data_IF_928366419472
#
_entry.id   IF_928366419472
#
_cell.length_a   1.000
_cell.length_b   1.000
_cell.length_c   1.000
_cell.angle_alpha   90.00
_cell.angle_beta   90.00
_cell.angle_gamma   90.00
#
_symmetry.space_group_name_H-M   'P 1'
#
loop_
_entity.id
_entity.type
_entity.pdbx_description
1 polymer ?
#
# COMPACT_ATOMS: atom_id res chain seq x y z
N UNK A 1 13.12 9.11 -31.64
CA UNK A 1 12.31 8.46 -31.05
C UNK A 1 12.92 6.92 -29.83
N UNK A 2 14.53 6.90 -30.31
CA UNK A 2 14.53 5.38 -29.68
C UNK A 2 15.34 5.80 -28.92
N UNK A 3 16.26 6.46 -28.06
CA UNK A 3 16.69 6.75 -27.43
C UNK A 3 16.00 6.60 -26.36
N UNK A 4 15.11 6.85 -25.82
CA UNK A 4 14.14 6.75 -24.23
C UNK A 4 14.35 5.38 -23.85
N UNK A 5 13.27 4.77 -25.08
CA UNK A 5 13.04 3.21 -24.80
C UNK A 5 14.30 2.50 -24.51
N UNK A 6 15.38 2.43 -24.97
CA UNK A 6 16.96 1.99 -24.60
C UNK A 6 17.26 2.21 -23.40
N UNK A 7 17.22 3.14 -22.84
CA UNK A 7 17.61 3.56 -21.47
C UNK A 7 16.72 2.94 -20.40
N UNK A 8 15.92 2.95 -20.94
CA UNK A 8 14.58 2.36 -19.96
C UNK A 8 14.79 0.73 -19.52
N UNK A 9 14.70 -0.12 -20.76
CA UNK A 9 15.40 -1.04 -21.09
C UNK A 9 16.81 -1.30 -19.97
N UNK A 10 17.50 -0.66 -20.00
CA UNK A 10 18.87 -0.92 -19.64
C UNK A 10 19.10 0.13 -18.03
N UNK A 11 17.95 0.11 -17.96
CA UNK A 11 17.77 0.42 -16.09
C UNK A 11 16.77 -0.47 -15.67
N UNK A 12 16.11 -1.00 -16.42
CA UNK A 12 15.16 -2.13 -15.79
C UNK A 12 16.27 -3.39 -15.83
N UNK A 13 17.35 -4.04 -16.23
CA UNK A 13 17.78 -5.03 -16.47
C UNK A 13 18.43 -4.70 -15.48
N UNK A 14 19.09 -3.37 -14.85
CA UNK A 14 20.33 -2.97 -14.22
C UNK A 14 19.41 -3.56 -12.65
N UNK A 15 18.62 -3.21 -12.66
CA UNK A 15 17.50 -3.23 -11.40
C UNK A 15 17.27 -4.62 -11.29
N UNK A 16 17.16 -5.24 -12.30
CA UNK A 16 16.55 -6.68 -11.96
C UNK A 16 17.76 -7.50 -11.62
N UNK A 17 18.88 -6.90 -12.07
CA UNK A 17 20.56 -7.60 -11.55
C UNK A 17 20.73 -7.11 -9.92
N UNK A 18 20.20 -5.94 -9.50
CA UNK A 18 20.49 -5.95 -8.22
C UNK A 18 19.47 -6.59 -7.09
N UNK A 19 18.31 -6.90 -7.71
CA UNK A 19 17.25 -7.47 -7.28
C UNK A 19 17.63 -9.00 -6.09
N UNK A 20 18.79 -9.55 -7.44
CA UNK A 20 19.08 -10.81 -7.51
C UNK A 20 19.52 -11.37 -5.83
N UNK A 21 20.29 -10.01 -5.70
CA UNK A 21 21.18 -9.81 -4.52
C UNK A 21 20.61 -9.55 -3.04
N UNK A 22 19.45 -9.57 -2.99
CA UNK A 22 18.15 -9.99 -1.77
C UNK A 22 18.38 -11.12 -0.71
N UNK A 23 18.41 -12.33 -2.21
CA UNK A 23 18.18 -13.50 -1.99
C UNK A 23 19.15 -13.81 -1.01
N UNK A 24 20.59 -14.64 -1.48
CA UNK A 24 21.68 -14.25 -0.76
C UNK A 24 21.64 -13.39 0.43
N UNK A 25 21.85 -12.09 0.72
CA UNK A 25 21.16 -11.27 1.91
C UNK A 25 19.87 -11.87 2.80
N UNK A 26 19.46 -12.24 2.33
CA UNK A 26 18.30 -12.49 3.29
C UNK A 26 18.88 -13.98 3.90
N UNK A 27 19.30 -14.95 3.58
CA UNK A 27 19.64 -16.20 3.44
C UNK A 27 20.44 -15.73 4.64
N UNK A 28 21.70 -15.15 4.61
CA UNK A 28 22.46 -14.37 5.47
C UNK A 28 21.60 -13.89 7.07
N UNK A 29 20.97 -13.03 6.90
CA UNK A 29 20.07 -12.79 8.28
C UNK A 29 19.08 -13.81 8.57
N UNK A 30 18.42 -14.78 8.05
CA UNK A 30 17.65 -16.06 8.25
C UNK A 30 19.02 -17.17 8.85
N UNK A 31 19.96 -17.21 9.07
CA UNK A 31 21.06 -18.11 9.22
C UNK A 31 21.09 -18.08 10.67
N UNK A 32 20.61 -16.96 11.23
CA UNK A 32 21.25 -16.86 13.08
C UNK A 32 19.69 -17.57 13.20
N UNK A 33 20.84 -18.53 14.14
CA UNK A 33 19.75 -19.38 15.06
C UNK A 33 18.18 -19.05 15.93
N UNK A 34 17.75 -19.49 16.04
CA UNK A 34 16.24 -18.89 16.28
C UNK A 34 16.49 -18.58 18.38
N UNK A 35 17.41 -19.12 18.58
CA UNK A 35 17.94 -19.24 19.56
C UNK A 35 18.85 -17.83 20.04
N UNK A 36 19.94 -17.61 18.81
CA UNK A 36 20.30 -16.27 18.68
C UNK A 36 19.63 -15.13 18.48
N UNK A 37 19.53 -14.19 18.64
CA UNK A 37 18.54 -12.91 18.89
C UNK A 37 19.53 -11.95 17.63
N UNK A 38 20.73 -12.17 17.78
CA UNK A 38 22.07 -11.45 16.98
C UNK A 38 22.18 -11.99 15.04
N UNK A 39 22.00 -10.61 14.74
CA UNK A 39 22.83 -11.01 12.99
C UNK A 39 24.35 -11.38 13.15
N UNK A 40 24.65 -12.02 12.81
CA UNK A 40 26.20 -12.45 12.31
C UNK A 40 27.10 -11.68 11.41
N UNK A 41 25.98 -11.14 10.47
CA UNK A 41 26.62 -10.24 9.07
C UNK A 41 26.39 -8.70 10.00
N UNK A 42 27.29 -7.80 9.46
CA UNK A 42 27.00 -6.27 9.19
C UNK A 42 25.37 -6.12 8.06
N UNK A 43 24.91 -5.38 8.37
CA UNK A 43 23.75 -4.98 7.75
C UNK A 43 23.63 -3.44 7.13
N UNK A 44 23.50 -2.80 6.10
CA UNK A 44 22.83 -1.55 5.86
C UNK A 44 21.37 -1.38 5.45
N UNK A 45 20.69 -0.82 6.24
CA UNK A 45 19.14 -0.90 6.08
C UNK A 45 18.92 1.21 5.35
N UNK A 46 19.02 1.39 4.00
CA UNK A 46 18.87 2.71 3.79
C UNK A 46 16.92 2.87 3.49
N UNK A 47 16.43 3.80 4.56
CA UNK A 47 15.27 4.10 4.92
C UNK A 47 14.61 5.11 3.77
N UNK A 48 14.03 5.38 3.34
CA UNK A 48 13.12 6.38 2.61
C UNK A 48 11.82 6.23 2.35
N UNK A 49 10.95 6.72 3.11
CA UNK A 49 9.82 7.16 3.69
C UNK A 49 9.05 8.15 2.61
N UNK A 50 9.35 7.93 1.29
CA UNK A 50 8.81 8.92 0.43
C UNK A 50 7.31 8.75 0.03
N UNK A 51 6.63 9.86 0.26
CA UNK A 51 5.07 9.16 0.17
C UNK A 51 5.17 9.79 -1.90
N UNK A 52 5.30 9.09 -2.56
CA UNK A 52 4.98 9.34 -4.33
C UNK A 52 3.59 9.26 -4.72
N UNK A 53 2.95 10.02 -4.70
CA UNK A 53 1.40 10.11 -5.12
C UNK A 53 1.49 11.17 -6.60
N UNK A 54 0.16 10.63 -7.07
CA UNK A 54 -0.06 11.30 -8.02
C UNK A 54 -1.05 13.22 -7.94
N UNK A 55 -0.99 13.20 -6.67
CA UNK A 55 -1.43 14.64 -5.89
C UNK A 55 -0.90 15.25 -5.44
N UNK A 56 -1.24 16.04 -5.14
CA UNK A 56 -0.33 17.40 -4.42
C UNK A 56 -1.05 17.57 -2.96
N UNK A 57 0.39 16.99 -1.95
CA UNK A 57 0.04 17.02 -0.56
C UNK A 57 0.83 17.97 -0.39
N UNK A 58 0.22 18.86 0.78
CA UNK A 58 0.47 20.23 1.17
C UNK A 58 1.87 19.75 2.29
N UNK A 59 3.14 20.77 2.17
CA UNK A 59 3.96 19.90 2.98
C UNK A 59 3.83 19.47 4.77
N UNK A 60 3.26 19.85 5.53
CA UNK A 60 3.07 19.04 7.19
C UNK A 60 3.06 17.45 6.55
N UNK A 61 1.59 17.47 5.68
CA UNK A 61 1.07 16.13 5.36
C UNK A 61 2.28 15.64 5.30
N UNK A 62 3.24 15.90 4.09
CA UNK A 62 4.54 15.51 3.65
C UNK A 62 5.13 15.14 4.56
N UNK A 63 5.43 15.43 5.27
CA UNK A 63 6.29 15.43 6.34
C UNK A 63 5.66 14.41 7.71
N UNK A 64 4.79 14.23 7.97
CA UNK A 64 4.38 13.72 8.64
C UNK A 64 4.34 12.13 8.20
N UNK A 65 4.02 11.92 6.95
CA UNK A 65 4.80 10.59 6.39
C UNK A 65 5.74 10.37 6.30
N UNK A 66 6.88 11.67 6.27
CA UNK A 66 8.33 10.89 6.23
C UNK A 66 9.08 10.91 7.75
N UNK A 67 8.44 11.26 9.07
CA UNK A 67 7.79 10.96 10.72
C UNK A 67 7.26 9.53 10.72
N UNK A 68 6.46 8.80 9.89
CA UNK A 68 5.84 7.73 10.46
C UNK A 68 6.91 6.78 10.26
N UNK A 69 7.94 6.77 10.17
CA UNK A 69 8.71 4.85 9.61
C UNK A 69 9.90 5.67 10.78
N UNK A 70 10.54 6.12 11.84
CA UNK A 70 11.05 6.27 12.81
C UNK A 70 11.22 5.13 13.63
N UNK A 71 9.81 3.88 13.54
CA UNK A 71 9.83 2.80 14.28
C UNK A 71 11.16 1.99 13.55
N UNK A 72 11.17 2.30 12.49
CA UNK A 72 12.32 1.61 11.63
C UNK A 72 13.69 1.69 12.69
N UNK A 73 13.96 2.36 13.28
CA UNK A 73 15.17 2.65 14.49
C UNK A 73 15.48 1.46 15.28
N UNK A 74 13.87 0.95 15.73
CA UNK A 74 14.19 -0.26 16.88
C UNK A 74 15.15 -1.74 15.58
N UNK A 75 15.55 -1.67 14.62
CA UNK A 75 16.49 -2.36 13.63
C UNK A 75 17.77 -2.35 14.41
N UNK A 76 18.25 -1.34 14.96
CA UNK A 76 19.06 -0.71 15.34
C UNK A 76 19.70 -1.57 16.86
N UNK A 77 18.91 -2.28 17.41
CA UNK A 77 18.67 -3.34 18.43
C UNK A 77 19.76 -4.59 18.11
N UNK A 78 19.84 -4.77 16.99
CA UNK A 78 20.66 -5.40 16.08
C UNK A 78 21.87 -4.80 16.09
N UNK A 79 23.24 -4.95 16.83
CA UNK A 79 24.10 -4.52 16.80
C UNK A 79 25.04 -4.35 15.71
N UNK A 80 25.12 -5.20 14.34
CA UNK A 80 25.34 -4.70 13.16
C UNK A 80 24.54 -4.25 12.44
N UNK A 81 23.61 -3.79 13.01
CA UNK A 81 22.45 -3.36 11.42
C UNK A 81 23.18 -1.58 11.93
N UNK A 82 23.27 -1.03 10.49
CA UNK A 82 23.80 0.40 10.63
C UNK A 82 22.16 1.15 9.40
N UNK A 83 21.48 1.83 9.92
CA UNK A 83 20.56 2.69 9.46
C UNK A 83 21.19 3.78 9.11
N UNK A 84 20.00 4.25 7.54
CA UNK A 84 20.61 5.71 6.69
C UNK A 84 18.94 5.91 6.89
N UNK A 85 18.91 7.25 7.90
CA UNK A 85 17.15 7.31 7.35
C UNK A 85 17.09 8.72 6.77
N UNK A 86 16.45 8.71 5.46
CA UNK A 86 16.67 10.07 4.69
C UNK A 86 15.19 10.62 4.88
N UNK A 87 15.34 12.03 5.01
CA UNK A 87 13.69 13.03 4.94
C UNK A 87 14.37 14.17 4.34
N UNK A 88 12.99 14.71 3.62
CA UNK A 88 12.90 16.01 3.20
C UNK A 88 13.43 17.13 3.28
N UNK A 89 13.00 17.23 5.46
CA UNK A 89 14.12 18.10 6.11
C UNK A 89 14.37 17.48 7.58
N UNK A 90 15.12 17.68 7.97
CA UNK A 90 15.67 17.13 9.08
C UNK A 90 14.44 17.23 10.06
N UNK A 91 14.40 15.71 10.93
CA UNK A 91 13.69 15.49 12.14
C UNK A 91 14.21 15.62 13.12
N UNK A 92 13.76 16.35 14.05
CA UNK A 92 14.27 16.86 15.39
C UNK A 92 14.72 15.73 16.17
N UNK A 93 16.06 16.10 16.78
CA UNK A 93 16.95 15.70 17.44
C UNK A 93 16.14 14.81 18.78
N UNK A 94 14.87 15.76 19.05
CA UNK A 94 14.13 14.73 20.47
C UNK A 94 13.34 13.85 20.15
N UNK A 95 12.87 13.69 18.42
CA UNK A 95 12.11 12.54 18.25
C UNK A 95 12.55 11.58 17.84
N UNK A 96 14.35 11.69 17.46
CA UNK A 96 15.26 11.00 17.70
C UNK A 96 15.50 9.96 18.72
N UNK A 97 15.84 10.76 19.31
CA UNK A 97 16.66 10.82 21.12
C UNK A 97 15.49 9.61 21.97
N UNK A 98 14.14 10.29 21.54
CA UNK A 98 12.96 9.48 21.86
C UNK A 98 12.57 7.61 21.26
N UNK A 99 12.79 7.70 19.99
CA UNK A 99 12.64 6.69 20.13
C UNK A 99 14.09 5.58 20.20
N UNK A 100 15.17 6.03 19.94
CA UNK A 100 16.55 5.55 20.52
C UNK A 100 16.69 4.81 22.17
N UNK A 101 15.85 6.08 23.00
CA UNK A 101 15.64 5.85 24.31
C UNK A 101 14.58 4.11 24.52
N UNK A 102 13.95 4.11 23.30
CA UNK A 102 12.79 3.04 23.71
C UNK A 102 13.66 1.54 23.65
N UNK A 103 15.24 1.81 23.17
CA UNK A 103 15.60 0.45 22.41
C UNK A 103 16.15 -0.64 23.71
N UNK A 104 15.26 -1.48 24.46
CA UNK A 104 15.96 -1.98 25.28
C UNK A 104 17.34 -3.19 25.12
N UNK A 105 18.25 -3.14 26.08
CA UNK A 105 19.46 -3.60 25.90
C UNK A 105 20.55 -2.94 25.02
N UNK A 106 19.94 -1.70 24.22
CA UNK A 106 20.96 -0.97 23.77
C UNK A 106 21.73 0.41 23.96
N UNK A 107 23.29 0.30 24.74
CA UNK A 107 23.44 1.80 24.60
C UNK A 107 23.02 2.58 24.11
N UNK A 108 22.73 3.41 23.84
CA UNK A 108 21.90 4.81 23.35
C UNK A 108 23.27 5.54 22.12
N UNK A 109 24.47 5.80 22.88
CA UNK A 109 25.27 5.93 21.68
C UNK A 109 26.08 4.97 21.33
N UNK A 110 25.82 3.51 21.47
CA UNK A 110 25.98 2.32 20.22
C UNK A 110 24.81 2.72 19.16
N UNK A 111 24.32 3.04 19.79
CA UNK A 111 22.83 3.26 18.32
C UNK A 111 23.04 3.63 17.69
N UNK A 112 23.19 5.40 18.28
CA UNK A 112 23.63 6.16 17.80
C UNK A 112 24.63 6.87 16.48
N UNK A 113 25.70 5.82 17.07
CA UNK A 113 26.88 5.61 16.00
C UNK A 113 26.48 5.35 15.01
N UNK A 114 25.21 3.82 14.66
CA UNK A 114 25.04 2.94 13.49
C UNK A 114 23.86 3.83 12.77
N UNK A 115 23.43 5.13 13.27
CA UNK A 115 22.76 6.11 12.55
C UNK A 115 22.92 7.02 12.12
N UNK A 116 22.83 7.00 10.53
CA UNK A 116 22.98 8.47 9.86
C UNK A 116 21.38 8.73 9.29
N UNK A 117 21.51 10.10 9.29
CA UNK A 117 20.09 11.32 9.36
C UNK A 117 20.79 12.04 8.16
N UNK A 118 19.68 11.80 6.86
CA UNK A 118 20.38 12.58 5.77
C UNK A 118 19.35 13.17 5.38
N UNK A 119 19.31 14.43 4.45
CA UNK A 119 18.10 15.33 4.03
C UNK A 119 18.53 16.33 3.20
N UNK A 120 17.63 16.32 2.03
CA UNK A 120 18.27 17.91 0.77
C UNK A 120 18.00 18.89 1.44
N UNK A 121 17.37 19.16 2.77
CA UNK A 121 16.52 20.30 3.30
C UNK A 121 16.04 20.92 2.23
N UNK A 122 15.30 20.27 1.89
CA UNK A 122 14.02 20.83 0.79
C UNK A 122 12.91 20.72 1.71
N UNK A 123 12.21 21.74 1.57
CA UNK A 123 10.97 21.51 2.44
C UNK A 123 9.30 21.81 1.34
N UNK A 124 10.12 21.83 -0.09
CA UNK A 124 9.03 21.98 -1.27
C UNK A 124 8.04 20.73 -0.92
N UNK A 125 7.03 20.42 -1.59
CA UNK A 125 5.64 19.58 -2.05
C UNK A 125 6.20 18.42 -2.71
N UNK A 126 7.11 18.60 -3.21
CA UNK A 126 7.87 17.54 -4.52
C UNK A 126 8.29 16.48 -3.85
N UNK A 127 7.73 14.78 -4.31
CA UNK A 127 8.16 13.67 -3.24
C UNK A 127 9.64 14.00 -2.95
N UNK A 128 9.83 13.03 -1.62
CA UNK A 128 11.31 13.19 -1.35
C UNK A 128 12.06 12.23 -2.37
N UNK A 129 12.05 11.09 -3.29
CA UNK A 129 12.62 10.70 -3.90
C UNK A 129 12.79 11.26 -5.29
N UNK A 130 11.71 12.41 -5.52
CA UNK A 130 12.51 13.39 -6.81
C UNK A 130 13.69 14.19 -6.10
N UNK A 131 13.53 14.91 -5.05
CA UNK A 131 14.10 15.89 -4.16
C UNK A 131 15.99 15.26 -4.36
N UNK A 132 15.72 13.67 -4.03
CA UNK A 132 17.04 12.98 -4.01
C UNK A 132 18.04 12.85 -5.33
N UNK A 133 16.75 12.58 -6.46
CA UNK A 133 17.58 12.41 -7.93
C UNK A 133 18.26 13.37 -8.62
N UNK A 134 17.22 14.33 -8.34
CA UNK A 134 17.81 15.92 -9.09
C UNK A 134 19.02 16.19 -7.88
N UNK A 135 19.89 15.20 -6.92
CA UNK A 135 21.46 16.11 -6.40
C UNK A 135 22.43 14.77 -6.18
N UNK A 136 23.13 14.69 -7.62
CA UNK A 136 23.46 13.46 -7.49
C UNK A 136 24.68 13.46 -6.51
N UNK A 137 25.50 14.75 -5.90
CA UNK A 137 26.14 14.82 -4.82
C UNK A 137 25.00 14.43 -3.48
N UNK A 138 24.49 14.47 -3.00
CA UNK A 138 23.89 13.83 -2.09
C UNK A 138 23.42 11.94 -2.21
N UNK A 139 22.82 11.68 -3.52
CA UNK A 139 23.04 10.10 -3.66
C UNK A 139 24.64 9.30 -3.76
N UNK A 140 25.70 10.23 -3.80
CA UNK A 140 26.86 9.92 -3.67
C UNK A 140 27.41 9.94 -2.12
N UNK A 141 26.66 10.81 -1.61
CA UNK A 141 27.32 11.23 -0.37
C UNK A 141 26.29 9.76 0.91
N UNK A 142 25.32 9.48 0.08
CA UNK A 142 24.18 8.61 0.98
C UNK A 142 24.88 7.02 0.33
N UNK A 143 25.53 7.20 -1.01
CA UNK A 143 26.21 5.86 -0.85
C UNK A 143 27.60 5.77 -0.09
N UNK A 144 28.28 6.57 -0.03
CA UNK A 144 29.58 6.72 0.89
C UNK A 144 29.43 6.31 2.31
N UNK A 145 27.71 6.67 2.94
CA UNK A 145 27.44 6.06 4.00
C UNK A 145 27.29 4.42 4.87
N UNK A 146 27.26 4.08 2.92
CA UNK A 146 27.12 2.63 3.41
C UNK A 146 28.36 1.81 3.38
N UNK A 147 29.41 0.59 4.08
CA UNK A 147 30.23 0.00 4.44
C UNK A 147 30.35 -0.69 3.26
N UNK A 148 29.29 -1.54 2.64
CA UNK A 148 29.39 -2.82 1.52
C UNK A 148 28.29 -2.59 1.48
N UNK A 149 28.26 -2.51 -0.16
CA UNK A 149 26.51 -2.47 -1.03
C UNK A 149 26.51 -3.97 -1.27
N UNK A 150 27.15 -5.21 -0.94
CA UNK A 150 26.67 -5.77 -0.96
C UNK A 150 26.10 -6.85 0.07
N UNK A 151 25.70 -6.15 1.22
CA UNK A 151 24.96 -6.14 2.41
C UNK A 151 24.18 -5.06 3.06
N UNK A 152 23.94 -4.44 2.10
CA UNK A 152 22.72 -2.99 2.13
C UNK A 152 21.49 -3.14 0.92
N UNK A 153 20.23 -2.85 1.22
CA UNK A 153 19.00 -2.62 0.77
C UNK A 153 18.81 -1.11 1.09
N UNK A 154 17.48 -0.96 0.12
CA UNK A 154 16.38 0.35 0.27
C UNK A 154 15.62 -0.15 0.92
N UNK A 155 14.90 0.23 1.63
CA UNK A 155 13.09 0.34 1.94
C UNK A 155 12.35 1.42 1.92
N UNK A 156 11.66 1.43 0.60
CA UNK A 156 10.73 2.51 0.74
C UNK A 156 9.56 2.77 1.36
N UNK A 157 8.84 3.92 1.44
CA UNK A 157 7.51 3.63 1.54
C UNK A 157 6.65 2.95 0.78
N UNK A 158 6.11 4.06 -0.50
CA UNK A 158 5.49 3.62 -1.52
C UNK A 158 6.72 3.66 -2.82
N UNK A 159 6.74 2.49 -3.47
CA UNK A 159 7.15 2.93 -4.77
C UNK A 159 6.82 2.73 -5.88
N UNK A 160 7.49 3.39 -6.87
CA UNK A 160 7.42 4.05 -7.78
C UNK A 160 8.65 3.78 -8.89
N UNK A 161 8.61 4.02 -10.52
CA UNK A 161 9.97 4.28 -10.92
C UNK A 161 10.84 5.17 -10.34
N UNK A 162 10.72 6.05 -9.68
CA UNK A 162 11.79 6.75 -9.44
C UNK A 162 12.22 6.29 -8.08
N UNK A 163 11.95 5.48 -7.41
CA UNK A 163 12.29 4.47 -6.04
C UNK A 163 13.34 3.92 -6.55
N UNK A 164 12.59 3.09 -8.03
CA UNK A 164 13.67 1.79 -8.60
C UNK A 164 14.50 2.50 -9.42
N UNK A 165 14.74 3.91 -9.69
CA UNK A 165 15.92 4.56 -10.27
C UNK A 165 17.02 4.44 -9.09
N UNK A 166 16.20 5.60 -8.03
CA UNK A 166 17.06 5.60 -6.92
C UNK A 166 18.09 4.50 -6.48
N UNK A 167 17.13 3.23 -6.47
CA UNK A 167 17.96 1.98 -6.09
C UNK A 167 18.88 1.62 -6.68
N UNK A 168 18.90 1.93 -8.30
CA UNK A 168 19.80 1.63 -9.45
C UNK A 168 21.05 2.77 -8.99
N UNK A 169 21.07 3.97 -9.08
CA UNK A 169 21.88 4.77 -8.53
C UNK A 169 22.78 4.53 -7.42
N UNK A 170 21.60 3.97 -6.23
CA UNK A 170 22.49 3.94 -4.69
C UNK A 170 23.58 2.24 -5.07
N UNK A 171 23.08 1.80 -6.30
CA UNK A 171 23.91 0.51 -6.86
C UNK A 171 23.37 -0.35 -5.45
N UNK A 172 22.33 -1.00 -4.80
CA UNK A 172 21.73 -1.43 -3.84
C UNK A 172 20.51 -1.92 -4.28
N UNK A 173 19.76 -3.37 -3.96
CA UNK A 173 18.68 -3.74 -3.89
C UNK A 173 17.42 -3.31 -3.38
N UNK A 174 16.34 -2.79 -3.64
CA UNK A 174 14.88 -2.89 -2.97
C UNK A 174 14.38 -3.75 -2.64
N UNK A 175 13.91 -3.53 -0.95
CA UNK A 175 13.06 -4.36 -0.12
C UNK A 175 11.62 -4.02 -0.03
N UNK A 176 10.85 -3.89 -1.48
CA UNK A 176 9.56 -3.63 -1.60
C UNK A 176 8.84 -4.12 -3.31
N UNK A 177 7.69 -4.06 -3.07
CA UNK A 177 7.20 -4.77 -4.25
C UNK A 177 7.33 -3.74 -5.53
N UNK A 178 7.88 -4.04 -6.31
CA UNK A 178 8.35 -4.06 -7.72
C UNK A 178 7.53 -2.79 -8.30
N UNK A 179 7.57 -1.62 -9.07
CA UNK A 179 6.85 -1.21 -9.69
C UNK A 179 5.61 -1.80 -10.62
N UNK A 180 5.97 -2.82 -11.64
CA UNK A 180 5.73 -3.64 -12.11
C UNK A 180 4.40 -4.16 -11.53
N UNK A 181 4.29 -4.34 -10.53
CA UNK A 181 3.47 -5.50 -10.08
C UNK A 181 2.23 -3.85 -9.72
N UNK A 182 2.35 -2.90 -9.78
CA UNK A 182 1.31 -2.29 -9.50
C UNK A 182 -0.39 -2.34 -9.85
N UNK A 183 -0.20 -3.24 -10.82
CA UNK A 183 -1.59 -3.33 -11.25
C UNK A 183 -1.80 -4.70 -10.12
N UNK A 184 -1.48 -5.06 -9.43
CA UNK A 184 -2.11 -6.28 -7.95
C UNK A 184 -2.47 -5.20 -6.79
N UNK A 185 -2.27 -3.79 -6.88
CA UNK A 185 -2.96 -2.69 -5.81
C UNK A 185 -3.76 -2.02 -6.85
N UNK A 186 -3.97 -1.81 -7.72
CA UNK A 186 -5.25 -1.43 -7.88
C UNK A 186 -6.75 -1.98 -7.67
N UNK A 187 -7.65 -1.09 -7.76
CA UNK A 187 -9.24 -1.83 -7.30
C UNK A 187 -9.70 -2.82 -7.71
N UNK A 188 -9.56 -2.52 -9.30
CA UNK A 188 -9.78 -3.61 -10.36
C UNK A 188 -8.60 -5.26 -10.80
N UNK A 189 -7.44 -4.97 -10.14
CA UNK A 189 -6.06 -5.64 -9.90
C UNK A 189 -6.67 -6.49 -8.83
N UNK A 190 -6.79 -6.36 -7.58
CA UNK A 190 -6.85 -6.27 -6.29
C UNK A 190 -8.52 -7.78 -6.69
N UNK A 191 -9.41 -6.90 -7.12
CA UNK A 191 -10.73 -8.11 -7.53
C UNK A 191 -10.37 -9.00 -8.17
N UNK A 192 -9.80 -8.86 -9.37
CA UNK A 192 -9.54 -10.03 -9.98
C UNK A 192 -8.21 -11.09 -9.65
N UNK A 193 -7.42 -10.61 -8.77
CA UNK A 193 -6.64 -11.22 -8.07
C UNK A 193 -7.69 -12.06 -6.60
N UNK A 194 -8.53 -11.56 -5.84
CA UNK A 194 -9.27 -12.62 -4.89
C UNK A 194 -10.01 -13.18 -5.75
N UNK A 195 -10.37 -12.94 -7.13
CA UNK A 195 -11.70 -14.25 -7.37
C UNK A 195 -10.53 -15.74 -8.09
N UNK A 196 -9.30 -15.22 -8.65
CA UNK A 196 -8.99 -16.10 -9.21
C UNK A 196 -8.28 -16.83 -7.85
N UNK A 197 -8.12 -16.45 -6.76
CA UNK A 197 -7.60 -17.10 -6.06
C UNK A 197 -8.54 -17.51 -4.72
N UNK A 198 -10.02 -17.51 -5.04
CA UNK A 198 -11.38 -17.70 -4.40
C UNK A 198 -11.18 -17.13 -2.82
N UNK A 199 -11.14 -15.51 -2.70
CA UNK A 199 -11.12 -15.11 -1.95
C UNK A 199 -12.47 -14.09 -2.05
N UNK A 200 -13.09 -14.36 -0.81
CA UNK A 200 -14.34 -13.56 -0.54
C UNK A 200 -14.47 -12.11 -0.41
N UNK A 201 -15.11 -11.68 -1.43
CA UNK A 201 -14.81 -10.18 -1.76
C UNK A 201 -16.31 -9.51 -2.20
N UNK A 202 -16.53 -8.46 -2.14
CA UNK A 202 -18.05 -7.92 -2.56
C UNK A 202 -18.21 -8.27 -4.18
N UNK A 203 -19.62 -8.14 -4.13
CA UNK A 203 -20.07 -8.38 -5.86
C UNK A 203 -19.95 -7.41 -6.65
N UNK A 204 -18.91 -7.26 -7.67
CA UNK A 204 -18.94 -6.23 -8.73
C UNK A 204 -18.34 -6.75 -9.93
N UNK A 205 -18.18 -5.49 -10.49
CA UNK A 205 -17.40 -5.36 -11.89
C UNK A 205 -16.37 -4.47 -11.49
N UNK A 206 -15.04 -4.70 -13.14
CA UNK A 206 -13.63 -4.07 -12.76
C UNK A 206 -13.89 -3.47 -14.08
N UNK A 207 -12.35 -2.95 -14.24
CA UNK A 207 -12.42 -2.19 -15.45
C UNK A 207 -13.10 -1.38 -16.19
N UNK A 208 -13.74 -0.45 -15.32
CA UNK A 208 -15.34 0.73 -15.90
C UNK A 208 -14.67 1.70 -16.61
N UNK A 209 -14.43 2.44 -17.67
CA UNK A 209 -13.82 3.45 -17.86
C UNK A 209 -15.42 4.64 -18.28
N UNK A 210 -16.51 4.34 -18.37
CA UNK A 210 -17.49 5.29 -19.11
C UNK A 210 -18.06 5.09 -18.52
N UNK A 211 -19.55 5.75 -18.46
CA UNK A 211 -20.81 6.06 -18.31
C UNK A 211 -21.62 4.90 -18.16
N UNK A 212 -21.85 4.66 -19.78
CA UNK A 212 -22.17 3.25 -20.61
C UNK A 212 -21.49 2.06 -20.06
N UNK A 213 -20.79 1.80 -19.71
CA UNK A 213 -19.99 0.79 -19.10
C UNK A 213 -20.40 0.23 -17.33
N UNK A 214 -20.34 1.54 -16.85
CA UNK A 214 -21.00 1.65 -15.14
C UNK A 214 -22.39 1.21 -15.30
N UNK A 215 -23.52 1.59 -16.07
CA UNK A 215 -24.69 1.78 -16.52
C UNK A 215 -24.56 -0.23 -16.48
N UNK A 216 -24.42 -0.28 -17.17
CA UNK A 216 -23.93 -1.86 -18.31
C UNK A 216 -23.37 -2.82 -16.83
N UNK A 217 -22.92 -2.31 -16.20
CA UNK A 217 -22.47 -3.49 -15.17
C UNK A 217 -23.26 -3.27 -13.58
N UNK A 218 -23.84 -2.24 -13.42
CA UNK A 218 -25.31 -1.96 -12.60
C UNK A 218 -26.16 -3.01 -13.04
N UNK A 219 -26.47 -2.89 -14.10
CA UNK A 219 -27.82 -3.74 -14.87
C UNK A 219 -27.31 -5.10 -14.80
N UNK A 220 -26.04 -5.86 -15.00
CA UNK A 220 -25.70 -7.12 -14.65
C UNK A 220 -25.68 -7.47 -13.11
N UNK A 221 -25.32 -6.79 -12.24
CA UNK A 221 -25.32 -6.85 -10.86
C UNK A 221 -26.72 -6.94 -10.26
N UNK A 222 -27.44 -6.41 -10.35
CA UNK A 222 -28.78 -6.03 -10.29
C UNK A 222 -30.01 -7.87 -10.95
N UNK A 223 -29.72 -7.91 -11.90
CA UNK A 223 -29.99 -8.93 -12.63
C UNK A 223 -29.26 -10.46 -11.86
N UNK A 224 -28.14 -10.38 -11.71
CA UNK A 224 -27.47 -11.54 -10.21
C UNK A 224 -28.25 -11.56 -9.08
N UNK A 225 -28.15 -10.18 -8.10
CA UNK A 225 -28.64 -10.24 -7.25
C UNK A 225 -29.88 -8.80 -7.12
N UNK A 226 -30.89 -9.30 -7.17
CA UNK A 226 -31.97 -8.30 -7.11
C UNK A 226 -32.16 -7.69 -6.06
N UNK A 227 -32.05 -7.76 -4.67
CA UNK A 227 -31.74 -7.48 -3.31
C UNK A 227 -30.84 -6.24 -3.39
N UNK A 228 -29.67 -6.14 -4.42
CA UNK A 228 -29.08 -4.87 -4.44
C UNK A 228 -29.75 -3.26 -3.75
N UNK A 229 -29.10 -2.63 -2.97
CA UNK A 229 -29.74 -1.54 -2.72
C UNK A 229 -28.93 -0.19 -2.65
N UNK A 230 -27.57 -0.75 -2.43
CA UNK A 230 -26.43 0.58 -2.62
C UNK A 230 -25.64 -0.04 -2.97
N UNK A 231 -24.32 0.87 -4.02
CA UNK A 231 -23.05 0.29 -4.62
C UNK A 231 -22.38 1.59 -4.48
N UNK A 232 -21.26 1.16 -4.74
CA UNK A 232 -20.06 2.03 -4.02
C UNK A 232 -18.90 1.99 -5.80
N UNK A 233 -18.93 3.04 -5.81
CA UNK A 233 -18.39 3.08 -7.42
C UNK A 233 -16.68 3.45 -6.71
N UNK A 234 -15.57 3.45 -7.01
CA UNK A 234 -14.48 3.41 -6.78
C UNK A 234 -13.13 3.62 -8.17
N UNK A 235 -12.33 5.03 -8.14
CA UNK A 235 -11.46 5.05 -9.19
C UNK A 235 -10.41 3.81 -8.72
N UNK A 236 -9.46 2.96 -9.80
CA UNK A 236 -8.57 2.23 -9.55
C UNK A 236 -7.36 2.64 -8.49
N UNK A 237 -7.11 3.97 -8.54
CA UNK A 237 -5.87 4.50 -8.03
C UNK A 237 -7.20 5.80 -7.23
N UNK A 238 -6.75 5.67 -5.88
CA UNK A 238 -7.49 6.48 -4.90
C UNK A 238 -6.72 6.37 -3.15
N UNK A 239 -6.66 6.89 -2.39
CA UNK A 239 -6.24 7.21 -1.15
C UNK A 239 -7.38 7.74 -0.39
N UNK A 240 -7.26 6.95 0.77
CA UNK A 240 -8.55 7.40 2.14
C UNK A 240 -10.04 8.01 1.53
N UNK A 241 -10.38 6.68 0.70
CA UNK A 241 -12.11 6.93 0.33
C UNK A 241 -11.79 8.08 -0.90
N UNK A 242 -10.84 8.88 -1.14
CA UNK A 242 -10.95 10.37 -2.37
C UNK A 242 -11.18 8.82 -3.44
N UNK A 243 -11.60 9.36 -4.82
CA UNK A 243 -12.45 8.84 -5.37
C UNK A 243 -13.54 7.76 -5.11
N UNK A 244 -13.95 7.62 -4.19
CA UNK A 244 -15.56 6.61 -4.21
C UNK A 244 -16.57 7.48 -4.07
N UNK A 245 -17.64 6.66 -4.74
CA UNK A 245 -18.68 7.81 -5.29
C UNK A 245 -19.54 6.45 -4.65
N UNK A 246 -21.13 7.13 -4.20
CA UNK A 246 -22.35 5.90 -3.59
C UNK A 246 -23.51 6.13 -4.50
N UNK A 247 -23.64 4.80 -4.86
CA UNK A 247 -25.13 5.43 -5.55
C UNK A 247 -26.03 4.02 -4.60
N UNK A 248 -27.40 4.82 -5.02
CA UNK A 248 -28.46 4.67 -4.58
C UNK A 248 -29.27 3.58 -5.49
N UNK A 249 -30.24 2.64 -4.92
CA UNK A 249 -30.45 1.65 -6.27
C UNK A 249 -31.97 1.75 -5.96
N UNK A 250 -32.27 2.56 -4.87
CA UNK A 250 -33.73 2.49 -4.24
C UNK A 250 -34.59 3.24 -4.92
N UNK A 251 -35.56 2.91 -5.57
CA UNK A 251 -37.07 3.47 -6.14
C UNK A 251 -36.28 3.32 -7.57
N UNK A 252 -35.58 2.42 -8.28
CA UNK A 252 -35.75 1.98 -9.64
C UNK A 252 -36.01 1.12 -9.76
N UNK A 253 -36.76 1.23 -11.36
CA UNK A 253 -37.34 0.06 -11.75
C UNK A 253 -37.23 -1.33 -11.43
N UNK A 254 -37.85 -2.75 -11.67
CA UNK A 254 -37.18 -3.79 -11.42
C UNK A 254 -36.26 -4.33 -13.03
N UNK A 255 -35.23 -4.95 -12.35
CA UNK A 255 -34.49 -5.44 -12.90
C UNK A 255 -34.79 -6.22 -14.55
N UNK A 256 -33.78 -5.66 -15.03
CA UNK A 256 -34.35 -5.70 -16.84
C UNK A 256 -35.46 -5.15 -17.46
N UNK A 257 -36.39 -4.96 -16.99
CA UNK A 257 -37.42 -3.91 -17.57
C UNK A 257 -37.31 -2.71 -18.38
N UNK A 258 -38.29 -2.46 -18.74
CA UNK A 258 -38.38 -0.95 -20.18
C UNK A 258 -38.33 0.27 -19.19
N UNK A 259 -37.08 1.06 -19.00
CA UNK A 259 -37.01 2.11 -18.57
C UNK A 259 -35.67 2.04 -17.51
N UNK A 260 -34.85 0.94 -17.08
CA UNK A 260 -34.36 0.47 -16.34
C UNK A 260 -33.20 1.22 -16.94
N UNK A 261 -32.41 1.31 -18.18
CA UNK A 261 -31.05 1.82 -18.43
C UNK A 261 -31.42 3.40 -18.15
N UNK A 262 -32.40 3.79 -18.90
CA UNK A 262 -32.64 5.56 -18.63
C UNK A 262 -32.69 6.34 -16.79
N UNK A 263 -33.32 5.17 -16.07
CA UNK A 263 -33.63 5.30 -14.63
C UNK A 263 -32.28 5.27 -14.04
N UNK A 264 -31.05 4.37 -14.79
CA UNK A 264 -29.45 4.31 -14.33
C UNK A 264 -29.11 5.56 -14.48
N UNK A 265 -29.25 5.59 -15.94
CA UNK A 265 -28.45 7.28 -16.38
C UNK A 265 -28.28 8.50 -15.82
N UNK A 266 -29.31 8.58 -15.48
CA UNK A 266 -30.68 9.41 -14.44
C UNK A 266 -30.02 9.52 -12.87
N UNK A 267 -29.90 8.27 -12.40
CA UNK A 267 -28.97 8.04 -11.03
C UNK A 267 -27.38 8.20 -11.21
N UNK A 268 -26.94 8.04 -12.32
CA UNK A 268 -25.17 8.24 -12.08
C UNK A 268 -25.20 9.98 -12.06
N UNK A 269 -26.00 10.63 -12.71
CA UNK A 269 -25.55 12.15 -11.71
C UNK A 269 -25.79 12.58 -10.87
N UNK A 270 -26.19 11.57 -9.83
CA UNK A 270 -26.57 11.65 -8.64
C UNK A 270 -25.77 11.16 -7.56
N UNK A 271 -24.53 10.36 -7.81
CA UNK A 271 -23.53 10.26 -7.41
C UNK A 271 -23.02 10.35 -6.11
N UNK A 272 -22.87 9.78 -4.73
CA UNK A 272 -22.81 10.58 -3.77
C UNK A 272 -21.59 10.74 -3.46
N UNK A 273 -20.63 11.90 -3.52
CA UNK A 273 -19.30 12.07 -3.98
C UNK A 273 -18.39 12.40 -1.86
N UNK A 274 -17.42 11.69 -1.70
CA UNK A 274 -16.98 11.88 -0.35
C UNK A 274 -16.60 13.42 -0.31
N UNK A 275 -16.13 13.96 -0.89
CA UNK A 275 -16.16 15.50 -0.99
C UNK A 275 -17.04 16.43 -2.17
N UNK A 276 -17.31 17.37 -1.64
CA UNK A 276 -18.56 18.38 -1.99
C UNK A 276 -17.45 19.12 -3.54
N UNK A 277 -16.20 19.06 -3.23
CA UNK A 277 -15.75 19.88 -4.82
C UNK A 277 -15.60 18.57 -5.54
N UNK A 278 -15.63 17.47 -5.65
CA UNK A 278 -16.01 16.50 -6.86
C UNK A 278 -17.11 16.62 -7.47
N UNK A 279 -16.93 16.91 -9.03
CA UNK A 279 -17.68 17.43 -10.12
C UNK A 279 -18.46 15.61 -10.45
N UNK A 280 -19.32 15.42 -10.97
CA UNK A 280 -19.94 14.40 -11.92
C UNK A 280 -18.75 14.14 -13.00
N UNK A 281 -18.60 15.34 -13.61
CA UNK A 281 -17.91 15.46 -15.24
C UNK A 281 -16.51 14.94 -14.56
N UNK A 282 -16.05 15.63 -13.62
CA UNK A 282 -14.55 15.57 -13.02
C UNK A 282 -14.10 14.16 -12.67
N UNK A 283 -15.27 13.73 -11.97
CA UNK A 283 -15.19 11.98 -11.92
C UNK A 283 -15.01 11.10 -12.91
N UNK A 284 -15.96 11.65 -14.02
CA UNK A 284 -16.06 10.30 -14.91
C UNK A 284 -14.90 10.62 -16.26
N UNK A 285 -14.34 12.15 -16.33
CA UNK A 285 -12.85 12.52 -16.42
C UNK A 285 -11.88 11.39 -15.82
N UNK A 286 -11.78 11.38 -14.60
CA UNK A 286 -10.74 10.28 -14.14
C UNK A 286 -10.78 8.68 -14.17
N UNK A 287 -12.06 8.58 -14.30
CA UNK A 287 -12.98 7.02 -14.67
C UNK A 287 -12.15 6.81 -15.92
N UNK A 288 -12.29 7.42 -16.70
CA UNK A 288 -11.83 7.22 -18.38
C UNK A 288 -10.42 7.12 -18.25
N UNK A 289 -9.83 7.80 -17.27
CA UNK A 289 -7.85 7.95 -17.46
C UNK A 289 -7.38 6.78 -16.73
N UNK A 290 -8.27 6.25 -15.64
CA UNK A 290 -7.57 5.59 -14.68
C UNK A 290 -8.14 4.09 -14.22
N UNK A 291 -9.80 4.05 -15.00
CA UNK A 291 -10.50 3.25 -14.81
C UNK A 291 -11.28 2.82 -13.58
N UNK A 292 -11.91 2.27 -13.49
CA UNK A 292 -12.33 2.22 -12.06
C UNK A 292 -13.28 0.98 -11.82
N UNK A 293 -13.76 0.63 -10.73
CA UNK A 293 -14.99 -0.86 -10.36
C UNK A 293 -16.12 0.11 -9.70
N UNK A 294 -17.08 -1.02 -10.11
CA UNK A 294 -18.27 -0.82 -9.44
C UNK A 294 -18.83 -2.01 -8.61
N UNK A 295 -19.06 -2.33 -7.36
CA UNK A 295 -19.23 -2.96 -6.14
C UNK A 295 -20.29 -3.02 -5.01
N UNK A 296 -20.78 -3.93 -4.39
CA UNK A 296 -22.10 -4.03 -3.28
C UNK A 296 -21.56 -2.98 -2.26
N UNK A 297 -21.87 -2.27 -2.25
CA UNK A 297 -21.82 -1.51 -0.65
C UNK A 297 -22.58 -2.24 0.32
N UNK A 298 -21.60 -3.42 1.29
CA UNK A 298 -21.74 -4.14 2.16
C UNK A 298 -22.25 -3.72 3.47
N UNK A 299 -23.04 -3.87 3.64
CA UNK A 299 -24.08 -3.30 4.88
C UNK A 299 -24.08 -4.79 5.92
N UNK A 300 -24.88 -4.00 7.41
CA UNK A 300 -24.95 -5.71 8.14
C UNK A 300 -25.10 -4.89 9.78
N UNK A 301 -25.45 -5.22 10.46
CA UNK A 301 -25.03 -5.20 11.52
C UNK A 301 -23.50 -5.70 12.64
N UNK A 302 -23.31 -4.91 13.38
CA UNK A 302 -21.73 -5.52 14.10
C UNK A 302 -20.97 -5.24 13.14
N UNK A 303 -21.00 -4.17 11.43
CA UNK A 303 -20.24 -4.20 10.55
C UNK A 303 -18.85 -3.56 11.35
N UNK A 304 -17.59 -4.04 10.76
CA UNK A 304 -16.13 -3.88 11.30
C UNK A 304 -15.08 -3.74 10.12
N UNK A 305 -14.12 -3.07 10.31
CA UNK A 305 -13.36 -2.66 8.89
C UNK A 305 -11.98 -3.11 9.50
N UNK A 306 -11.58 -4.41 9.63
CA UNK A 306 -10.05 -5.23 10.05
C UNK A 306 -9.28 -4.84 8.88
N UNK A 307 -7.78 -5.05 9.45
CA UNK A 307 -6.56 -5.30 8.28
C UNK A 307 -6.07 -6.29 8.38
N UNK A 308 -5.39 -7.02 7.87
CA UNK A 308 -4.32 -7.92 7.80
C UNK A 308 -3.19 -7.37 7.19
N UNK A 309 -2.01 -7.73 8.01
CA UNK A 309 -0.40 -7.37 7.41
C UNK A 309 0.52 -8.05 7.04
N UNK A 310 0.82 -8.49 6.07
CA UNK A 310 1.73 -9.61 5.71
C UNK A 310 3.05 -8.95 5.32
N UNK A 311 4.20 -10.00 5.05
CA UNK A 311 5.51 -9.71 4.41
C UNK A 311 5.57 -10.99 3.62
N UNK A 312 6.16 -10.48 2.54
CA UNK A 312 7.21 -12.06 1.65
C UNK A 312 8.50 -11.59 1.39
N UNK A 313 8.95 -12.42 1.94
CA UNK A 313 10.55 -12.55 2.12
C UNK A 313 10.85 -12.84 0.96
N UNK A 314 12.46 -12.05 0.65
CA UNK A 314 13.17 -12.47 -0.82
C UNK A 314 13.10 -13.95 -1.04
N UNK A 315 12.67 -15.18 0.00
CA UNK A 315 13.43 -16.55 -0.51
C UNK A 315 11.66 -16.50 -0.71
N UNK A 316 10.73 -15.88 -0.78
CA UNK A 316 9.28 -16.38 -1.13
C UNK A 316 8.76 -16.76 0.06
N UNK A 317 9.00 -16.65 1.49
CA UNK A 317 8.02 -17.01 2.37
C UNK A 317 6.97 -15.92 2.76
N UNK A 318 6.01 -16.43 2.75
CA UNK A 318 4.73 -15.16 3.40
C UNK A 318 4.71 -15.54 4.79
N UNK A 319 4.96 -14.47 5.40
CA UNK A 319 4.70 -14.31 7.03
C UNK A 319 3.28 -13.41 7.32
N UNK A 320 2.69 -13.84 8.00
CA UNK A 320 2.13 -13.15 8.48
C UNK A 320 2.01 -12.02 10.08
N UNK A 321 2.14 -10.83 9.84
CA UNK A 321 2.78 -10.05 10.83
C UNK A 321 1.44 -10.03 11.86
N UNK A 322 0.63 -8.96 11.47
CA UNK A 322 -0.57 -8.71 12.39
C UNK A 322 -1.91 -8.21 11.98
N UNK A 323 -2.65 -8.32 12.86
CA UNK A 323 -4.25 -7.60 12.55
C UNK A 323 -4.48 -6.67 13.09
N UNK A 324 -5.16 -5.80 12.84
CA UNK A 324 -6.12 -4.82 13.41
C UNK A 324 -7.25 -3.88 13.05
N UNK A 325 -7.80 -3.67 13.95
CA UNK A 325 -9.31 -3.05 13.31
C UNK A 325 -9.47 -1.64 13.32
N UNK A 326 -9.44 -1.22 12.13
CA UNK A 326 -9.59 -0.06 11.77
C UNK A 326 -10.49 1.56 12.18
N UNK A 327 -10.21 2.17 12.76
CA UNK A 327 -10.82 3.07 13.36
C UNK A 327 -11.49 4.08 12.19
N UNK A 328 -12.54 3.88 11.64
CA UNK A 328 -12.69 4.80 10.75
C UNK A 328 -14.22 6.36 11.04
N UNK A 329 -14.04 7.35 10.18
CA UNK A 329 -14.76 8.62 10.77
C UNK A 329 -15.69 8.95 9.61
N UNK A 330 -15.30 10.81 10.18
CA UNK A 330 -15.29 11.63 9.26
C UNK A 330 -16.90 11.71 8.87
N UNK A 331 -17.71 12.41 7.66
CA UNK A 331 -18.60 12.54 7.23
C UNK A 331 -19.16 11.83 6.42
N UNK A 332 -18.28 10.79 5.58
CA UNK A 332 -18.44 9.74 5.09
C UNK A 332 -18.45 8.25 5.50
N UNK A 333 -17.33 8.18 6.49
CA UNK A 333 -17.72 7.37 7.65
C UNK A 333 -16.18 6.09 7.54
N UNK A 334 -15.55 6.70 5.98
CA UNK A 334 -14.11 6.54 5.34
C UNK A 334 -12.71 6.52 5.67
N UNK A 335 -12.80 7.72 6.28
CA UNK A 335 -11.80 8.67 6.58
C UNK A 335 -10.92 7.48 7.82
N UNK A 336 -9.42 6.66 7.26
CA UNK A 336 -8.77 6.56 8.55
C UNK A 336 -8.54 7.39 9.46
N UNK A 337 -9.10 7.22 10.86
CA UNK A 337 -8.66 7.63 11.95
C UNK A 337 -7.33 7.09 13.39
N UNK A 338 -7.50 5.81 12.83
CA UNK A 338 -6.89 5.21 13.81
C UNK A 338 -6.86 4.04 13.52
N UNK A 339 -6.18 2.87 14.25
CA UNK A 339 -6.08 1.02 14.63
C UNK A 339 -5.85 0.86 15.85
N UNK A 340 -6.74 -0.03 16.20
CA UNK A 340 -6.73 -1.05 17.76
C UNK A 340 -6.29 -2.43 17.11
N UNK A 341 -4.82 -2.83 17.78
CA UNK A 341 -4.37 -4.14 18.08
C UNK A 341 -4.44 -5.04 18.92
N UNK A 342 -4.33 -6.30 18.65
CA UNK A 342 -4.77 -7.42 17.44
C UNK A 342 -6.05 -6.75 17.09
N UNK A 343 -6.94 -6.99 15.63
CA UNK A 343 -7.92 -7.26 15.72
C UNK A 343 -8.94 -8.44 16.03
N UNK A 344 -10.12 -8.10 16.42
CA UNK A 344 -10.85 -9.18 17.25
C UNK A 344 -10.63 -10.62 16.65
N UNK A 345 -10.37 -11.51 17.70
CA UNK A 345 -10.33 -13.07 17.93
C UNK A 345 -11.53 -13.20 17.05
N UNK A 346 -13.05 -13.16 17.08
CA UNK A 346 -14.03 -13.56 16.48
C UNK A 346 -13.80 -13.73 14.92
N UNK A 347 -13.01 -12.87 14.27
CA UNK A 347 -12.72 -12.63 12.97
C UNK A 347 -11.27 -12.52 12.77
N UNK A 348 -10.45 -12.55 13.05
CA UNK A 348 -9.07 -12.24 12.88
C UNK A 348 -8.35 -13.56 11.92
N UNK A 349 -8.71 -14.54 13.13
CA UNK A 349 -7.98 -15.49 12.02
C UNK A 349 -8.85 -16.33 11.06
N UNK A 350 -9.97 -15.75 10.31
CA UNK A 350 -10.84 -15.53 9.38
C UNK A 350 -10.04 -14.98 8.43
N UNK A 351 -9.86 -13.61 8.39
CA UNK A 351 -9.17 -12.44 7.64
C UNK A 351 -7.96 -12.97 7.47
N UNK A 352 -6.74 -13.30 7.90
CA UNK A 352 -5.46 -14.06 7.65
C UNK A 352 -5.84 -15.33 7.09
N UNK A 353 -6.37 -16.00 7.10
CA UNK A 353 -6.62 -17.07 6.04
C UNK A 353 -6.94 -16.85 4.79
N UNK A 354 -7.77 -15.74 4.34
CA UNK A 354 -8.16 -15.18 3.17
C UNK A 354 -6.80 -14.07 2.52
N UNK A 355 -6.23 -13.32 3.67
CA UNK A 355 -5.10 -13.08 3.44
C UNK A 355 -3.81 -13.87 3.14
N UNK A 356 -3.76 -14.82 3.41
CA UNK A 356 -2.47 -15.72 2.69
C UNK A 356 -2.82 -16.21 1.20
N UNK A 357 -3.57 -16.78 1.41
CA UNK A 357 -4.24 -17.05 -0.15
C UNK A 357 -3.28 -16.15 -1.54
N UNK A 358 -4.20 -14.57 -0.56
CA UNK A 358 -3.30 -13.28 -1.26
C UNK A 358 -1.68 -13.49 -1.47
N UNK A 359 -1.32 -13.67 -0.51
CA UNK A 359 0.40 -13.50 -0.39
C UNK A 359 0.74 -14.58 -0.68
N UNK A 360 0.29 -16.01 -0.87
CA UNK A 360 0.65 -16.89 -1.56
C UNK A 360 0.68 -16.54 -3.41
N UNK A 361 -0.35 -16.15 -3.81
CA UNK A 361 -0.01 -15.79 -5.43
C UNK A 361 0.92 -14.48 -5.33
N UNK A 362 0.67 -13.74 -4.70
CA UNK A 362 1.83 -12.58 -5.18
C UNK A 362 3.44 -13.00 -4.80
N UNK A 363 3.47 -14.17 -3.91
CA UNK A 363 5.13 -14.72 -3.69
C UNK A 363 5.49 -15.88 -5.10
N UNK A 364 4.34 -16.26 -5.63
CA UNK A 364 4.52 -16.59 -7.28
C UNK A 364 4.41 -15.80 -7.85
N UNK A 365 4.10 -14.15 -7.76
CA UNK A 365 4.46 -13.79 -9.38
C UNK A 365 5.55 -12.67 -8.55
N UNK A 366 6.41 -13.27 -7.55
CA UNK A 366 8.05 -12.72 -7.00
C UNK A 366 7.71 -11.42 -6.51
N UNK A 367 6.83 -10.82 -5.88
CA UNK A 367 6.17 -10.06 -5.51
C UNK A 367 7.28 -9.84 -4.04
N UNK A 368 7.81 -8.76 -3.28
CA UNK A 368 8.84 -8.87 -2.15
C UNK A 368 8.62 -7.47 -1.54
N UNK A 369 8.49 -8.01 0.33
CA UNK A 369 8.30 -6.86 0.88
C UNK A 369 6.96 -6.88 1.67
N UNK A 370 6.98 -5.31 2.17
CA UNK A 370 5.41 -5.53 3.05
C UNK A 370 4.32 -5.17 2.31
N UNK A 371 3.20 -5.64 2.64
CA UNK A 371 1.87 -5.45 2.08
C UNK A 371 0.74 -5.55 3.08
N UNK A 372 -0.54 -4.75 3.07
CA UNK A 372 -1.44 -5.32 4.11
C UNK A 372 -2.89 -5.94 2.62
N UNK A 373 -3.44 -6.05 3.35
CA UNK A 373 -4.95 -6.29 2.93
C UNK A 373 -6.12 -5.68 4.14
N UNK A 374 -7.27 -4.74 3.13
CA UNK A 374 -8.66 -4.04 4.00
C UNK A 374 -9.35 -5.35 3.62
N UNK A 375 -10.06 -5.47 4.91
CA UNK A 375 -11.46 -6.31 4.94
C UNK A 375 -11.98 -6.06 5.57
N UNK A 376 -13.73 -5.74 4.87
CA UNK A 376 -14.47 -5.87 5.81
C UNK A 376 -15.53 -6.90 6.61
N UNK A 377 -15.87 -7.09 7.79
CA UNK A 377 -16.29 -8.19 8.60
C UNK A 377 -17.44 -8.27 8.78
N UNK A 378 -18.74 -8.64 8.35
CA UNK A 378 -20.37 -8.53 9.11
C UNK A 378 -20.78 -9.63 9.91
N UNK A 379 -21.44 -9.92 11.02
CA UNK A 379 -21.55 -10.89 11.91
C UNK A 379 -22.71 -11.14 11.16
N UNK A 380 -22.88 -12.64 11.43
CA UNK A 380 -24.49 -13.15 10.48
C UNK A 380 -25.41 -13.39 11.62
N UNK A 381 -26.78 -13.35 11.12
CA UNK A 381 -27.57 -14.32 12.60
C UNK A 381 -27.38 -15.24 12.98
N UNK A 382 -26.79 -15.96 12.92
CA UNK A 382 -26.22 -17.47 13.18
C UNK A 382 -25.04 -16.88 14.22
N UNK A 383 -24.32 -15.77 14.25
CA UNK A 383 -23.36 -15.26 14.87
C UNK A 383 -22.20 -15.90 14.76
N UNK A 384 -21.94 -16.19 13.65
CA UNK A 384 -20.64 -16.37 12.85
C UNK A 384 -20.32 -14.74 12.00
N UNK A 385 -19.25 -15.25 11.97
CA UNK A 385 -18.25 -14.02 10.92
C UNK A 385 -18.22 -14.00 9.32
N UNK A 386 -18.49 -13.11 8.47
CA UNK A 386 -17.96 -13.15 7.37
C UNK A 386 -17.39 -12.26 6.76
N UNK A 387 -16.00 -12.51 6.29
CA UNK A 387 -14.80 -11.47 5.90
C UNK A 387 -14.89 -11.17 4.39
N UNK A 388 -14.84 -9.82 4.21
CA UNK A 388 -14.83 -9.50 2.33
C UNK A 388 -13.74 -8.96 2.09
N UNK A 389 -12.88 -9.05 1.01
CA UNK A 389 -11.43 -8.42 0.92
C UNK A 389 -11.73 -7.44 0.07
N UNK A 390 -10.97 -6.40 0.45
CA UNK A 390 -11.69 -4.53 -0.23
C UNK A 390 -10.34 -4.48 -1.49
N UNK A 391 -9.25 -4.40 -0.77
CA UNK A 391 -7.96 -3.76 -1.47
C UNK A 391 -6.73 -4.50 -0.67
N UNK A 392 -5.93 -4.22 -1.58
CA UNK A 392 -4.21 -4.89 -1.96
C UNK A 392 -3.63 -3.27 -1.20
N UNK A 393 -2.75 -3.70 -0.42
CA UNK A 393 -2.13 -2.19 -0.16
C UNK A 393 -0.96 -2.35 -0.15
N UNK A 394 -0.18 -2.69 -1.50
CA UNK A 394 1.19 -3.70 -2.03
C UNK A 394 2.42 -2.23 -1.13
N UNK A 395 1.95 -1.93 -0.12
CA UNK A 395 3.02 -1.01 0.50
C UNK A 395 3.23 -1.46 2.05
N UNK A 396 4.20 -0.72 2.29
CA UNK A 396 4.48 -0.72 3.85
C UNK A 396 3.29 -0.01 4.68
N UNK A 397 2.48 -0.68 5.68
CA UNK A 397 1.34 -0.34 6.09
C UNK A 397 1.33 0.41 7.33
#
# INVERSE_FOLDING_TARGET
MDNGTNRTSDLLARFDKLQERLRPLWKQIGRSDPGSRVLEEANTVVVLPSLTVDFELDMPAQQVYEERMPFMLFLLRQPRIRLIYVTSVPIPEEVIDYYLGLLPGVGFGNARRRLALVSPQDGSRRPLVAKILDRPRLIGHIRSLIPDLNTAHLVPFVTTDMERDLAVRLDIPMYAADPRFFAFGTKSGCRRLFSEEGVVHPLGEENLRSKDELVGAVRRMRARKPSLSRLIVKLNEGVSGYGNAQLSLEGLPEPGSAGEVSALEHRMEKLGFASKEITFEWYLGELGKKGGIVEDLIAGEGLVSPSAQLRISPLGEVELLSTHDQMLGGESGQIYLGAVFPADRAYGPLIMREAEKVGRRLAREGVVGRFAIDFIAVKKADGSWEPYAIEINLRKG
#
